data_IF_957293055896
#
_entry.id   IF_957293055896
#
_cell.length_a   1.000
_cell.length_b   1.000
_cell.length_c   1.000
_cell.angle_alpha   90.00
_cell.angle_beta   90.00
_cell.angle_gamma   90.00
#
_symmetry.space_group_name_H-M   'P 1'
#
loop_
_entity.id
_entity.type
_entity.pdbx_description
1 polymer ?
#
# COMPACT_ATOMS: atom_id res chain seq x y z
N UNK A 1 -12.79 8.89 -24.68
CA UNK A 1 -13.21 7.90 -25.03
C UNK A 1 -13.36 7.23 -23.66
N UNK A 2 -14.94 6.37 -23.55
CA UNK A 2 -15.52 6.19 -22.33
C UNK A 2 -15.06 4.87 -22.37
N UNK A 3 -13.71 4.33 -20.86
CA UNK A 3 -13.51 3.47 -20.63
C UNK A 3 -14.95 2.37 -20.41
N UNK A 4 -14.96 1.18 -20.99
CA UNK A 4 -15.62 0.23 -20.08
C UNK A 4 -15.69 0.43 -18.69
N UNK A 5 -16.79 0.39 -18.25
CA UNK A 5 -17.47 0.51 -16.56
C UNK A 5 -16.75 -1.02 -15.99
N UNK A 6 -15.89 -0.71 -15.59
CA UNK A 6 -14.76 -1.69 -14.48
C UNK A 6 -15.02 -1.42 -12.84
N UNK A 7 -14.76 -2.53 -12.21
CA UNK A 7 -14.58 -1.98 -10.77
C UNK A 7 -13.38 -1.21 -10.41
N UNK A 8 -13.33 -0.39 -9.88
CA UNK A 8 -12.40 0.85 -9.61
C UNK A 8 -11.47 -0.39 -8.36
N UNK A 9 -11.78 -0.99 -7.43
CA UNK A 9 -11.97 -1.13 -6.37
C UNK A 9 -11.14 -3.24 -6.61
N UNK A 10 -12.28 -3.79 -7.19
CA UNK A 10 -11.03 -5.40 -7.95
C UNK A 10 -10.04 -4.88 -8.96
N UNK A 11 -10.10 -3.87 -10.05
CA UNK A 11 -8.93 -2.86 -10.68
C UNK A 11 -7.58 -2.85 -9.35
N UNK A 12 -7.82 -2.26 -8.60
CA UNK A 12 -6.88 -1.44 -7.63
C UNK A 12 -6.12 -3.04 -6.96
N UNK A 13 -6.94 -4.07 -6.57
CA UNK A 13 -6.24 -5.77 -6.12
C UNK A 13 -5.67 -5.89 -6.88
N UNK A 14 -6.35 -6.45 -8.32
CA UNK A 14 -5.54 -6.59 -9.50
C UNK A 14 -3.92 -6.75 -9.79
N UNK A 15 -4.40 -5.37 -10.02
CA UNK A 15 -3.04 -4.13 -10.63
C UNK A 15 -2.07 -4.52 -9.65
N UNK A 16 -2.25 -3.95 -8.13
CA UNK A 16 -1.66 -4.40 -7.08
C UNK A 16 -1.10 -5.86 -6.99
N UNK A 17 -1.56 -7.24 -7.54
CA UNK A 17 -1.62 -8.28 -7.59
C UNK A 17 -0.73 -8.49 -8.65
N UNK A 18 -0.85 -8.12 -10.06
CA UNK A 18 -0.09 -8.08 -11.06
C UNK A 18 1.64 -7.34 -10.42
N UNK A 19 1.59 -6.89 -9.95
CA UNK A 19 2.61 -5.77 -9.67
C UNK A 19 3.85 -6.35 -8.67
N UNK A 20 3.14 -6.71 -7.95
CA UNK A 20 3.68 -7.83 -6.60
C UNK A 20 3.84 -9.14 -7.03
N UNK A 21 3.57 -9.67 -8.63
CA UNK A 21 3.49 -10.72 -9.11
C UNK A 21 2.93 -12.38 -8.37
N UNK A 22 1.51 -11.61 -7.80
CA UNK A 22 1.02 -12.71 -6.81
C UNK A 22 1.83 -13.17 -5.84
N UNK A 23 2.51 -12.66 -5.07
CA UNK A 23 3.63 -12.79 -3.58
C UNK A 23 2.97 -12.49 -2.41
N UNK A 24 4.04 -12.28 -1.78
CA UNK A 24 3.46 -11.89 -0.38
C UNK A 24 2.27 -10.43 0.02
N UNK A 25 3.34 -9.35 -0.50
CA UNK A 25 2.23 -8.52 -0.50
C UNK A 25 0.63 -8.30 -0.73
N UNK A 26 0.90 -9.31 -1.94
CA UNK A 26 -1.07 -9.32 -2.28
C UNK A 26 -1.75 -10.53 -1.53
N UNK A 27 -0.54 -11.39 -0.28
CA UNK A 27 -1.45 -11.92 0.45
C UNK A 27 -1.81 -11.36 1.67
N UNK A 28 -0.73 -10.22 2.03
CA UNK A 28 -0.78 -8.93 2.83
C UNK A 28 -2.17 -8.40 2.76
N UNK A 29 -2.37 -7.99 1.43
CA UNK A 29 -3.51 -6.70 0.90
C UNK A 29 -4.74 -7.81 0.73
N UNK A 30 -4.94 -9.05 0.94
CA UNK A 30 -5.79 -9.90 1.23
C UNK A 30 -6.04 -10.21 2.45
N UNK A 31 -5.14 -10.38 3.34
CA UNK A 31 -5.38 -10.51 4.74
C UNK A 31 -6.11 -9.49 5.63
N UNK A 32 -4.98 -8.35 5.25
CA UNK A 32 -5.98 -6.63 5.34
C UNK A 32 -7.98 -6.56 5.20
N UNK A 33 -7.83 -7.10 4.01
CA UNK A 33 -9.10 -7.33 3.47
C UNK A 33 -9.91 -7.85 4.25
N UNK A 34 -9.39 -9.47 4.38
CA UNK A 34 -10.36 -10.53 5.55
C UNK A 34 -10.88 -9.92 7.15
N UNK A 35 -9.89 -9.17 7.39
CA UNK A 35 -9.80 -8.60 8.67
C UNK A 35 -10.98 -7.46 8.68
N UNK A 36 -10.82 -6.35 7.66
CA UNK A 36 -11.80 -5.53 7.56
C UNK A 36 -13.36 -6.04 7.32
N UNK A 37 -13.24 -7.49 6.48
CA UNK A 37 -14.73 -7.39 6.16
C UNK A 37 -15.22 -8.36 7.87
N UNK A 38 -14.63 -9.48 7.79
CA UNK A 38 -14.54 -10.40 9.06
C UNK A 38 -15.08 -8.94 10.87
N UNK A 39 -13.81 -7.68 11.03
CA UNK A 39 -13.92 -7.43 12.14
C UNK A 39 -15.21 -6.11 11.78
N UNK A 40 -15.85 -5.82 10.80
CA UNK A 40 -16.47 -4.60 10.24
C UNK A 40 -15.74 -3.16 10.53
N UNK A 41 -14.54 -3.52 10.87
CA UNK A 41 -13.74 -2.24 11.45
C UNK A 41 -12.11 -2.51 11.06
N UNK A 42 -11.35 -1.54 11.14
CA UNK A 42 -10.08 -1.86 11.89
C UNK A 42 -10.00 -2.54 12.87
N UNK A 43 -8.70 -4.14 12.73
CA UNK A 43 -8.67 -4.13 14.36
C UNK A 43 -7.19 -4.20 13.75
N UNK A 44 -5.74 -4.00 14.48
CA UNK A 44 -4.49 -4.20 14.31
C UNK A 44 -3.98 -5.20 14.54
N UNK A 45 -4.93 -5.57 15.62
CA UNK A 45 -4.38 -7.23 16.20
C UNK A 45 -4.89 -8.30 15.45
N UNK A 46 -6.23 -8.30 14.65
CA UNK A 46 -6.29 -9.04 13.76
C UNK A 46 -5.59 -8.98 12.73
N UNK A 47 -5.29 -7.98 11.89
CA UNK A 47 -4.44 -7.76 10.74
C UNK A 47 -3.35 -8.40 10.98
N UNK A 48 -2.22 -8.29 12.34
CA UNK A 48 -1.09 -8.74 11.89
C UNK A 48 -1.26 -10.19 11.94
N UNK A 49 -2.56 -10.46 12.63
CA UNK A 49 -2.00 -12.23 12.92
C UNK A 49 -2.96 -12.92 11.37
N UNK A 50 -3.37 -12.50 10.68
CA UNK A 50 -3.37 -12.78 9.56
C UNK A 50 -1.86 -12.43 8.54
N UNK A 51 -1.28 -11.55 8.82
CA UNK A 51 0.05 -11.52 7.95
C UNK A 51 0.91 -12.36 8.54
N UNK A 52 0.87 -12.39 10.04
CA UNK A 52 1.81 -13.58 10.46
C UNK A 52 1.54 -14.74 9.99
N UNK A 53 0.24 -15.13 9.99
CA UNK A 53 -0.31 -16.32 9.12
C UNK A 53 0.23 -16.78 7.79
N UNK A 54 0.25 -15.64 7.14
CA UNK A 54 0.64 -15.58 5.66
C UNK A 54 2.09 -15.99 5.49
N UNK A 55 3.09 -15.30 6.67
CA UNK A 55 4.52 -15.31 6.91
C UNK A 55 4.96 -16.94 7.35
N UNK A 56 4.15 -17.25 8.53
CA UNK A 56 4.67 -18.65 8.43
C UNK A 56 4.26 -19.37 8.21
N UNK A 57 3.26 -19.59 7.77
CA UNK A 57 2.80 -20.42 6.74
C UNK A 57 3.44 -20.77 5.14
N UNK A 58 4.45 -19.77 5.60
CA UNK A 58 5.00 -20.11 3.80
C UNK A 58 6.19 -20.79 4.06
N UNK A 59 6.80 -21.72 3.26
CA UNK A 59 7.98 -21.96 2.50
C UNK A 59 8.63 -22.09 1.20
N UNK A 60 9.80 -21.20 0.89
CA UNK A 60 10.46 -20.19 1.64
C UNK A 60 9.74 -19.33 2.34
N UNK A 61 10.52 -18.49 3.18
CA UNK A 61 9.71 -17.35 3.64
C UNK A 61 9.91 -16.47 2.85
N UNK A 62 8.44 -15.93 2.12
CA UNK A 62 9.04 -14.61 1.25
C UNK A 62 9.14 -13.55 1.66
N UNK A 63 9.32 -12.78 0.76
CA UNK A 63 10.28 -11.47 0.78
C UNK A 63 9.42 -10.23 1.00
N UNK A 64 9.62 -9.89 1.73
CA UNK A 64 8.75 -8.85 2.21
C UNK A 64 9.46 -7.57 3.03
N UNK A 65 11.07 -7.70 2.96
CA UNK A 65 11.58 -6.46 3.51
C UNK A 65 11.86 -6.52 4.48
N UNK A 66 13.28 -5.98 5.04
CA UNK A 66 14.08 -6.15 6.35
C UNK A 66 13.70 -5.31 7.74
N UNK A 67 12.85 -4.60 7.70
CA UNK A 67 11.79 -4.42 8.42
C UNK A 67 10.75 -5.09 8.90
N UNK A 68 9.97 -5.19 7.85
CA UNK A 68 8.42 -6.34 7.74
C UNK A 68 9.61 -7.53 8.84
N UNK A 69 10.32 -8.35 8.15
CA UNK A 69 10.98 -9.03 8.45
C UNK A 69 11.50 -9.28 9.81
N UNK A 70 12.46 -7.90 10.25
CA UNK A 70 12.91 -7.93 11.94
C UNK A 70 11.68 -7.79 12.53
N UNK A 71 9.93 -6.94 12.66
CA UNK A 71 9.40 -7.34 13.41
C UNK A 71 8.77 -8.69 13.70
N UNK A 72 8.16 -9.22 12.45
CA UNK A 72 7.83 -10.53 12.30
C UNK A 72 8.74 -11.76 13.41
N UNK A 73 10.45 -11.70 12.65
CA UNK A 73 11.05 -12.57 13.83
C UNK A 73 10.54 -12.11 15.78
N UNK A 74 10.82 -10.64 15.69
CA UNK A 74 10.20 -10.09 17.25
C UNK A 74 9.32 -10.69 17.47
N UNK A 75 8.00 -10.53 16.76
CA UNK A 75 6.85 -11.56 16.90
C UNK A 75 7.14 -13.35 17.36
N UNK A 76 7.52 -13.50 16.73
CA UNK A 76 7.85 -15.14 16.42
C UNK A 76 8.52 -15.44 17.82
N UNK A 77 9.61 -14.32 18.70
CA UNK A 77 10.06 -14.91 19.68
C UNK A 77 8.73 -15.18 20.87
N UNK A 78 7.85 -14.33 20.85
CA UNK A 78 6.50 -13.73 21.56
C UNK A 78 5.53 -14.73 21.87
N UNK A 79 5.31 -15.17 20.17
CA UNK A 79 3.86 -16.32 19.79
C UNK A 79 4.77 -17.15 19.01
N UNK A 80 4.32 -18.25 19.18
CA UNK A 80 5.37 -19.58 18.30
C UNK A 80 4.26 -19.89 17.31
N UNK A 81 2.61 -20.50 18.18
CA UNK A 81 2.29 -20.58 17.13
C UNK A 81 0.48 -20.51 16.60
N UNK A 82 -0.05 -20.17 16.35
CA UNK A 82 -1.55 -19.37 15.51
C UNK A 82 -2.85 -19.99 16.82
N UNK A 83 -3.81 -18.69 16.92
CA UNK A 83 -3.57 -17.73 16.03
C UNK A 83 -2.30 -16.28 16.98
N UNK A 84 -1.86 -16.06 15.89
CA UNK A 84 -0.87 -14.66 16.55
C UNK A 84 -1.49 -13.58 16.83
N UNK A 85 -2.35 -13.73 17.91
CA UNK A 85 -3.10 -12.11 17.99
C UNK A 85 -1.98 -12.12 19.87
N UNK A 86 -2.09 -10.85 20.05
CA UNK A 86 -1.31 -9.48 20.47
C UNK A 86 -2.11 -8.35 20.83
N UNK A 87 -2.22 -8.20 22.08
CA UNK A 87 -2.53 -6.54 22.17
C UNK A 87 -1.84 -5.70 21.61
N UNK A 88 -2.82 -4.65 20.92
CA UNK A 88 -2.39 -3.67 19.88
C UNK A 88 -1.26 -2.93 20.44
N UNK A 89 -1.21 -2.59 21.90
CA UNK A 89 0.27 -1.86 22.55
C UNK A 89 1.62 -2.79 22.37
N UNK A 90 1.25 -4.00 22.43
CA UNK A 90 1.94 -5.26 22.45
C UNK A 90 2.99 -5.30 20.77
N UNK A 91 1.87 -5.10 20.02
CA UNK A 91 2.26 -5.10 18.59
C UNK A 91 3.12 -3.66 18.33
N UNK A 92 2.80 -2.84 18.54
CA UNK A 92 3.47 -1.54 18.56
C UNK A 92 4.78 -1.35 19.40
N UNK A 93 4.92 -2.03 20.36
CA UNK A 93 6.13 -1.98 21.52
C UNK A 93 7.42 -2.91 20.54
N UNK A 94 6.70 -3.96 19.83
CA UNK A 94 7.56 -4.53 19.27
C UNK A 94 8.11 -3.58 17.89
N UNK A 95 7.08 -2.95 17.21
CA UNK A 95 7.31 -2.18 15.96
C UNK A 95 8.32 -1.01 16.26
N UNK A 96 8.37 -0.13 17.63
CA UNK A 96 9.10 0.59 17.81
C UNK A 96 10.43 0.24 18.59
N UNK A 97 10.70 -1.23 18.79
CA UNK A 97 11.59 -1.41 19.49
C UNK A 97 12.80 -1.72 18.16
N UNK A 98 11.99 -2.25 16.90
CA UNK A 98 12.92 -2.35 15.32
C UNK A 98 13.26 -0.84 15.13
N UNK A 99 12.11 -0.02 15.27
CA UNK A 99 12.59 1.53 15.07
C UNK A 99 14.04 2.02 15.50
N UNK A 100 13.79 1.86 16.51
CA UNK A 100 14.95 2.43 18.01
C UNK A 100 16.58 1.70 17.19
N UNK A 101 16.04 0.15 17.20
CA UNK A 101 17.66 -0.75 16.62
C UNK A 101 17.88 -0.61 15.35
N UNK A 102 17.32 0.17 14.77
CA UNK A 102 17.41 0.80 13.32
C UNK A 102 17.95 2.09 13.34
N UNK A 103 17.64 2.91 14.41
CA UNK A 103 18.14 3.92 14.48
C UNK A 103 17.47 5.28 14.03
N UNK A 104 15.94 4.54 13.83
CA UNK A 104 14.67 5.46 12.95
C UNK A 104 14.80 5.69 11.39
N UNK A 105 16.01 4.45 11.16
CA UNK A 105 15.99 4.09 10.07
C UNK A 105 14.74 3.24 9.17
N UNK A 106 13.70 3.26 9.48
CA UNK A 106 12.28 2.45 9.37
C UNK A 106 11.69 3.20 8.33
N UNK A 107 11.60 4.01 7.56
CA UNK A 107 10.54 4.74 6.85
C UNK A 107 10.49 3.98 5.04
N UNK A 108 10.51 2.59 5.30
CA UNK A 108 9.99 1.77 3.82
C UNK A 108 9.08 2.16 3.70
N UNK A 109 8.64 1.76 2.09
CA UNK A 109 7.43 1.90 1.01
C UNK A 109 6.43 0.51 1.63
N UNK A 110 6.80 -0.10 2.49
CA UNK A 110 5.81 -1.48 2.43
C UNK A 110 4.69 -1.48 2.53
N UNK A 111 4.40 -1.04 4.29
CA UNK A 111 2.80 -0.24 4.29
C UNK A 111 1.94 0.30 3.56
N UNK A 112 2.56 0.95 2.25
CA UNK A 112 1.58 2.51 1.22
C UNK A 112 1.46 1.01 0.42
N UNK A 113 2.19 0.05 -0.04
CA UNK A 113 2.04 -1.34 -0.60
C UNK A 113 0.85 -2.58 -0.52
N UNK A 114 0.41 -2.26 1.04
CA UNK A 114 -0.27 -3.37 1.45
C UNK A 114 -2.25 -3.10 2.24
N UNK A 115 -1.76 -1.41 2.27
CA UNK A 115 -2.27 -0.64 2.81
C UNK A 115 -3.88 -0.55 2.38
N UNK A 116 -3.34 -0.26 1.13
CA UNK A 116 -5.12 0.35 0.05
C UNK A 116 -6.51 -0.50 0.24
N UNK A 117 -6.48 -1.93 1.04
CA UNK A 117 -7.76 -2.38 1.04
C UNK A 117 -8.63 -1.75 2.18
N UNK A 118 -7.99 -0.51 2.71
CA UNK A 118 -8.53 0.37 3.78
C UNK A 118 -9.34 1.68 2.67
N UNK A 119 -8.62 1.47 1.47
CA UNK A 119 -9.53 2.54 0.99
C UNK A 119 -11.03 2.15 0.23
N UNK A 120 -11.46 0.86 0.81
CA UNK A 120 -12.19 0.15 -0.09
C UNK A 120 -13.44 0.27 1.46
N UNK A 121 -13.44 -0.06 2.32
CA UNK A 121 -13.79 0.08 3.70
C UNK A 121 -14.98 1.61 3.74
N UNK A 122 -16.08 1.45 2.93
CA UNK A 122 -17.21 2.75 3.63
C UNK A 122 -17.52 3.22 4.93
N UNK A 123 -17.06 2.55 6.01
CA UNK A 123 -17.24 2.37 7.29
C UNK A 123 -16.05 3.62 7.71
N UNK A 124 -15.02 3.56 7.47
CA UNK A 124 -14.11 4.41 7.61
C UNK A 124 -14.03 5.41 6.86
N UNK A 125 -14.65 6.50 7.34
CA UNK A 125 -13.99 7.96 6.89
C UNK A 125 -13.00 8.71 6.24
N UNK A 126 -12.87 9.72 5.52
CA UNK A 126 -11.92 9.94 4.81
C UNK A 126 -10.46 10.27 5.47
N UNK A 127 -11.34 11.42 6.91
CA UNK A 127 -10.15 11.68 8.08
C UNK A 127 -9.92 10.42 8.87
N UNK A 128 -10.62 9.57 8.97
CA UNK A 128 -10.44 8.33 9.66
C UNK A 128 -9.48 7.49 8.59
N UNK A 129 -9.55 7.65 8.01
CA UNK A 129 -9.00 6.95 6.49
C UNK A 129 -7.42 6.97 7.23
N UNK A 130 -7.22 8.19 6.79
CA UNK A 130 -5.74 8.96 7.05
C UNK A 130 -5.08 8.19 8.53
N UNK A 131 -5.67 8.30 9.42
CA UNK A 131 -5.39 7.70 10.61
C UNK A 131 -4.97 6.05 10.72
N UNK A 132 -6.02 5.61 10.26
CA UNK A 132 -5.94 4.26 10.31
C UNK A 132 -4.61 3.62 9.26
N UNK A 133 -4.66 3.95 8.68
CA UNK A 133 -3.64 3.59 7.96
C UNK A 133 -2.33 3.94 7.96
N UNK A 134 -2.15 5.08 9.14
CA UNK A 134 -0.65 5.77 9.97
C UNK A 134 -0.91 4.19 10.71
N UNK A 135 -2.08 4.18 11.46
CA UNK A 135 -2.07 2.96 12.21
C UNK A 135 -1.67 1.53 11.95
N UNK A 136 -2.07 1.24 11.00
CA UNK A 136 -1.98 -0.14 10.35
C UNK A 136 -0.55 -0.25 9.87
N UNK A 137 0.41 1.35 9.29
CA UNK A 137 1.55 1.24 8.67
C UNK A 137 2.55 0.78 10.11
N UNK A 138 1.63 1.32 11.18
CA UNK A 138 2.83 0.93 12.97
C UNK A 138 2.95 -0.09 13.46
N UNK A 139 1.77 -0.94 12.59
CA UNK A 139 1.87 -2.82 12.81
C UNK A 139 3.57 -3.19 12.82
N UNK A 140 3.87 -2.72 11.56
CA UNK A 140 5.60 -3.30 10.90
C UNK A 140 6.45 -1.85 11.26
N UNK A 141 6.25 -0.40 10.64
CA UNK A 141 7.14 0.10 10.36
C UNK A 141 6.56 1.20 11.59
N UNK A 142 7.22 1.87 12.58
CA UNK A 142 7.23 2.83 13.35
C UNK A 142 7.17 4.38 12.88
N UNK A 143 7.69 4.66 12.23
CA UNK A 143 8.20 5.52 11.33
C UNK A 143 7.19 6.33 10.54
N UNK A 144 6.89 7.77 11.37
CA UNK A 144 5.66 8.91 10.78
C UNK A 144 5.67 8.55 9.22
N UNK A 145 6.40 9.17 8.78
CA UNK A 145 7.01 9.13 7.07
C UNK A 145 6.43 7.88 6.61
N UNK A 146 7.00 6.52 6.58
CA UNK A 146 6.16 5.32 6.26
C UNK A 146 5.13 5.50 6.94
N UNK A 147 3.82 6.16 7.88
CA UNK A 147 2.76 6.30 8.42
C UNK A 147 1.73 7.11 7.27
N UNK A 148 2.62 7.85 6.95
CA UNK A 148 1.95 9.28 6.26
C UNK A 148 1.64 9.24 4.73
N UNK A 149 2.52 8.50 4.21
CA UNK A 149 2.91 7.83 2.64
C UNK A 149 1.99 6.37 2.68
N UNK A 150 1.68 5.71 3.77
CA UNK A 150 0.51 4.80 3.38
C UNK A 150 -0.57 5.77 3.50
N UNK A 151 -0.98 6.61 4.18
CA UNK A 151 -1.96 7.14 4.33
C UNK A 151 -2.81 8.28 3.15
N UNK A 152 -1.70 8.61 2.48
CA UNK A 152 -1.80 9.53 1.12
C UNK A 152 -2.47 8.34 0.26
N UNK A 153 -1.27 7.03 0.00
CA UNK A 153 -2.06 6.15 -0.70
C UNK A 153 -3.18 5.71 -0.67
N UNK A 154 -3.54 5.34 0.27
CA UNK A 154 -5.08 5.11 0.50
C UNK A 154 -5.92 6.24 0.46
N UNK A 155 -5.74 7.11 0.30
CA UNK A 155 -6.66 8.61 0.03
C UNK A 155 -6.80 8.71 -1.35
N UNK A 156 -5.46 8.91 -2.03
CA UNK A 156 -5.53 9.06 -3.24
C UNK A 156 -6.09 7.39 -4.17
N UNK A 157 -6.30 6.45 -3.52
CA UNK A 157 -7.33 5.15 -3.66
C UNK A 157 -8.42 5.33 -3.65
N UNK A 158 -8.79 5.86 -2.74
CA UNK A 158 -9.89 6.33 -1.98
C UNK A 158 -11.06 7.02 -3.17
N UNK A 159 -10.16 8.30 -3.75
CA UNK A 159 -10.66 9.14 -4.23
C UNK A 159 -10.88 8.85 -5.62
N UNK A 160 -10.24 7.81 -5.93
CA UNK A 160 -9.87 7.34 -7.56
C UNK A 160 -11.46 6.33 -7.28
N UNK A 161 -11.61 5.39 -6.42
CA UNK A 161 -12.50 4.62 -6.54
C UNK A 161 -13.67 4.95 -6.46
N UNK A 162 -14.08 6.36 -5.71
CA UNK A 162 -15.04 7.21 -6.00
C UNK A 162 -15.09 8.05 -6.97
N UNK A 163 -14.10 7.49 -7.93
CA UNK A 163 -14.89 8.70 -9.55
C UNK A 163 -13.99 9.55 -9.63
N UNK A 164 -13.08 9.99 -8.73
CA UNK A 164 -12.26 11.35 -9.09
C UNK A 164 -11.79 11.19 -10.07
N UNK A 165 -11.48 12.39 -10.90
CA UNK A 165 -10.56 12.32 -11.93
C UNK A 165 -8.77 12.47 -11.10
N UNK A 166 -7.71 11.72 -11.79
CA UNK A 166 -6.63 11.56 -11.39
C UNK A 166 -6.21 13.01 -10.59
N UNK A 167 -6.07 14.30 -11.03
CA UNK A 167 -5.64 15.74 -10.34
C UNK A 167 -6.33 15.96 -9.23
N UNK A 168 -7.95 15.48 -9.28
CA UNK A 168 -8.63 16.13 -8.31
C UNK A 168 -8.83 14.77 -7.23
N UNK A 169 -8.24 13.85 -7.22
CA UNK A 169 -7.68 13.04 -6.52
C UNK A 169 -6.85 12.83 -5.70
N UNK A 170 -5.18 13.22 -6.25
CA UNK A 170 -4.60 13.99 -5.84
C UNK A 170 -4.19 14.99 -4.54
N UNK A 171 -5.09 15.93 -5.32
CA UNK A 171 -5.46 17.32 -4.30
C UNK A 171 -6.57 16.83 -3.51
N UNK A 172 -7.50 16.54 -3.23
CA UNK A 172 -8.18 16.15 -2.72
C UNK A 172 -7.24 14.97 -1.43
N UNK A 173 -6.79 14.14 -1.33
CA UNK A 173 -6.12 13.56 -0.62
C UNK A 173 -4.91 14.02 0.15
N UNK A 174 -4.28 15.21 -0.36
CA UNK A 174 -3.23 15.86 0.25
C UNK A 174 -4.12 17.12 0.92
N UNK A 175 -5.41 17.41 0.33
CA UNK A 175 -5.84 18.45 1.45
C UNK A 175 -6.24 17.61 2.49
N UNK A 176 -7.20 16.52 1.99
CA UNK A 176 -7.64 15.85 3.44
C UNK A 176 -6.30 15.43 4.54
N UNK A 177 -5.19 15.15 3.83
CA UNK A 177 -4.05 14.67 4.60
C UNK A 177 -3.99 16.04 5.93
N UNK A 178 -3.68 17.14 4.91
CA UNK A 178 -3.40 18.06 5.78
C UNK A 178 -4.72 18.85 6.81
N UNK A 179 -5.72 18.38 7.17
CA UNK A 179 -7.14 18.73 7.22
C UNK A 179 -7.27 18.25 8.71
N UNK A 180 -6.41 16.35 8.60
CA UNK A 180 -6.28 15.64 9.93
C UNK A 180 -4.89 15.89 10.49
N UNK A 181 -3.72 15.85 9.59
CA UNK A 181 -2.49 15.66 10.14
C UNK A 181 -1.70 17.28 9.49
N UNK A 182 -1.79 18.48 10.03
CA UNK A 182 -1.63 19.50 9.86
C UNK A 182 -0.20 19.89 10.16
N UNK A 183 0.58 19.07 10.66
CA UNK A 183 1.97 18.73 10.67
C UNK A 183 2.69 17.86 9.66
N UNK A 184 1.86 17.37 8.46
CA UNK A 184 2.91 16.69 7.23
C UNK A 184 4.16 17.10 7.19
N UNK A 185 5.01 16.27 7.49
CA UNK A 185 6.34 16.33 7.17
C UNK A 185 6.81 17.41 5.71
N UNK A 186 7.14 17.78 5.73
CA UNK A 186 7.90 18.74 4.75
C UNK A 186 8.22 17.94 3.36
N UNK A 187 8.70 17.16 2.96
CA UNK A 187 8.70 16.23 2.18
C UNK A 187 7.91 15.99 1.66
N UNK A 188 6.70 15.55 2.50
CA UNK A 188 5.29 14.69 1.19
C UNK A 188 4.54 15.78 0.95
N UNK A 189 4.69 17.15 1.89
CA UNK A 189 4.35 18.66 1.23
C UNK A 189 5.06 18.81 -0.42
N UNK A 190 6.26 18.56 -0.03
CA UNK A 190 7.11 18.59 -1.18
C UNK A 190 6.24 17.83 -2.73
N UNK A 191 6.13 16.57 -2.17
CA UNK A 191 5.73 15.81 -3.32
C UNK A 191 4.58 15.89 -4.03
N UNK A 192 3.39 17.01 -3.29
CA UNK A 192 2.25 17.34 -4.11
C UNK A 192 2.43 18.45 -5.32
N UNK A 193 3.81 19.66 -4.53
CA UNK A 193 4.23 20.51 -5.62
C UNK A 193 4.79 19.80 -6.86
N UNK A 194 5.72 18.80 -6.67
CA UNK A 194 6.81 18.25 -7.65
C UNK A 194 6.42 16.87 -8.56
N UNK A 195 5.38 16.42 -8.07
CA UNK A 195 4.61 14.92 -8.96
C UNK A 195 5.00 14.68 -10.18
N UNK A 196 4.54 16.13 -11.01
CA UNK A 196 4.91 16.41 -12.64
C UNK A 196 6.44 17.04 -12.74
N UNK A 197 7.37 17.13 -12.33
CA UNK A 197 8.40 18.03 -12.67
C UNK A 197 9.69 16.70 -12.83
N UNK A 198 10.14 16.89 -14.24
CA UNK A 198 10.84 15.73 -14.75
C UNK A 198 12.47 16.02 -14.31
N UNK A 199 12.21 17.22 -13.68
CA UNK A 199 14.06 17.55 -12.77
C UNK A 199 14.13 16.70 -11.68
N UNK A 200 13.09 16.27 -11.00
CA UNK A 200 13.17 15.65 -9.34
C UNK A 200 13.23 14.20 -10.02
N UNK A 201 12.92 13.33 -10.70
CA UNK A 201 13.16 12.15 -11.73
C UNK A 201 14.62 11.76 -11.65
N UNK A 202 15.48 13.24 -11.93
CA UNK A 202 16.77 12.76 -12.40
C UNK A 202 17.49 12.50 -10.43
N UNK A 203 17.20 13.80 -9.81
CA UNK A 203 17.43 13.82 -8.04
C UNK A 203 16.73 12.70 -7.67
N UNK A 204 15.92 12.68 -7.93
CA UNK A 204 15.21 10.75 -6.83
C UNK A 204 15.74 9.40 -7.38
N UNK A 205 15.94 9.56 -8.92
CA UNK A 205 16.59 8.02 -9.18
C UNK A 205 18.40 8.12 -9.64
N UNK A 206 18.93 9.06 -9.05
CA UNK A 206 20.20 9.48 -9.03
C UNK A 206 21.21 8.08 -8.26
N UNK A 207 22.05 7.36 -8.81
CA UNK A 207 22.69 6.26 -8.44
C UNK A 207 23.01 5.47 -6.79
N UNK A 208 22.67 6.68 -5.97
CA UNK A 208 22.60 6.73 -4.35
C UNK A 208 22.11 6.72 -3.51
N UNK A 209 20.75 6.93 -3.91
CA UNK A 209 19.55 6.79 -2.75
C UNK A 209 18.18 6.00 -2.95
N UNK A 210 18.16 5.42 -2.32
CA UNK A 210 16.77 4.50 -0.85
C UNK A 210 15.77 4.60 -1.83
N UNK A 211 15.71 4.05 -3.11
CA UNK A 211 14.15 3.38 -3.96
C UNK A 211 13.03 3.02 -2.93
N UNK A 212 13.38 2.18 -1.64
CA UNK A 212 12.51 1.68 -0.91
C UNK A 212 11.97 3.16 0.29
N UNK A 213 12.68 3.78 0.08
CA UNK A 213 11.70 5.46 0.86
C UNK A 213 10.95 5.39 0.47
N UNK A 214 9.47 5.86 1.78
CA UNK A 214 8.57 5.81 1.37
C UNK A 214 7.98 6.75 0.12
N UNK A 215 8.53 7.96 0.15
CA UNK A 215 8.46 9.43 0.09
C UNK A 215 9.19 9.48 -1.50
N UNK A 216 10.12 8.45 -2.15
CA UNK A 216 10.69 8.96 -3.14
C UNK A 216 9.57 7.71 -3.79
N UNK A 217 9.45 6.39 -3.41
CA UNK A 217 8.58 5.32 -4.15
C UNK A 217 7.24 6.29 -4.37
N UNK A 218 6.40 6.90 -3.40
CA UNK A 218 5.42 7.84 -3.80
C UNK A 218 5.23 8.25 -5.00
N UNK A 219 6.34 9.41 -4.89
CA UNK A 219 6.94 10.07 -6.05
C UNK A 219 7.10 9.54 -7.08
N UNK A 220 7.57 8.92 -7.62
CA UNK A 220 8.15 8.29 -8.32
C UNK A 220 6.95 7.35 -9.32
N UNK A 221 5.88 6.87 -8.44
CA UNK A 221 4.99 5.97 -8.84
C UNK A 221 3.47 7.17 -9.28
N UNK A 222 3.27 8.36 -8.74
CA UNK A 222 2.19 9.71 -9.04
C UNK A 222 2.97 10.29 -10.60
N UNK A 223 4.70 10.00 -10.78
CA UNK A 223 5.45 11.06 -12.23
C UNK A 223 4.52 9.69 -13.05
N UNK A 224 4.97 8.26 -12.78
CA UNK A 224 4.71 7.24 -13.64
C UNK A 224 3.36 7.69 -14.42
N UNK A 225 2.63 7.49 -13.17
CA UNK A 225 1.31 7.67 -13.63
C UNK A 225 0.49 8.99 -14.69
N UNK A 226 1.44 9.76 -13.77
CA UNK A 226 0.75 10.95 -14.19
C UNK A 226 1.37 10.82 -16.20
N UNK A 227 2.64 10.48 -15.62
CA UNK A 227 3.14 10.66 -17.67
C UNK A 227 2.15 9.56 -18.76
N UNK A 228 1.45 8.63 -17.90
CA UNK A 228 0.98 7.93 -18.59
C UNK A 228 -0.65 7.85 -19.27
N UNK A 229 -0.94 7.23 -20.53
CA UNK A 229 -2.34 7.14 -20.78
C UNK A 229 -2.69 5.58 -20.55
N UNK A 230 -2.21 4.96 -19.94
CA UNK A 230 -2.91 3.64 -19.37
C UNK A 230 -2.24 2.73 -18.76
N UNK A 231 -2.89 2.11 -18.23
CA UNK A 231 -2.27 0.82 -16.95
C UNK A 231 -0.81 -0.03 -17.23
N UNK A 232 -0.99 -0.12 -18.77
CA UNK A 232 0.28 -0.97 -19.26
C UNK A 232 1.30 0.46 -19.15
N UNK A 233 1.03 1.54 -19.74
CA UNK A 233 2.65 2.23 -19.96
C UNK A 233 3.01 2.86 -18.16
N UNK A 234 1.94 3.16 -17.57
CA UNK A 234 2.20 3.55 -16.43
C UNK A 234 3.35 2.60 -15.51
N UNK A 235 2.87 1.34 -15.62
CA UNK A 235 3.46 0.02 -14.85
C UNK A 235 4.90 -0.48 -15.90
N UNK A 236 4.83 0.07 -16.96
CA UNK A 236 6.16 0.16 -18.02
C UNK A 236 7.03 1.34 -17.29
N UNK A 237 6.59 2.08 -17.30
CA UNK A 237 7.09 3.08 -17.25
C UNK A 237 8.13 3.30 -15.39
N UNK A 238 7.42 2.37 -14.60
CA UNK A 238 7.39 2.25 -12.64
C UNK A 238 8.57 1.34 -13.24
N UNK A 239 8.39 0.24 -14.07
CA UNK A 239 9.52 -0.82 -14.04
C UNK A 239 11.11 -0.55 -14.47
N UNK A 240 11.12 0.35 -15.33
CA UNK A 240 11.69 0.98 -15.95
C UNK A 240 12.55 1.70 -15.00
N UNK A 241 11.74 2.66 -14.24
CA UNK A 241 12.85 3.59 -13.04
C UNK A 241 13.35 3.12 -11.75
N UNK A 242 11.93 2.21 -11.34
CA UNK A 242 12.26 1.32 -10.61
C UNK A 242 12.00 -0.01 -9.94
N UNK A 243 11.90 -1.13 -11.12
CA UNK A 243 11.95 -2.39 -10.86
C UNK A 243 11.18 -3.03 -9.35
N UNK A 244 10.90 -2.55 -8.36
CA UNK A 244 11.31 -3.49 -7.35
C UNK A 244 9.75 -2.83 -6.45
N UNK A 245 10.67 -1.92 -5.86
CA UNK A 245 9.30 -1.14 -5.34
C UNK A 245 8.27 -0.23 -5.51
N UNK A 246 8.34 0.77 -6.91
CA UNK A 246 7.40 1.51 -7.15
C UNK A 246 6.26 0.79 -7.79
N UNK A 247 6.56 -0.03 -8.66
CA UNK A 247 5.81 -0.84 -9.48
C UNK A 247 4.43 -1.40 -9.00
N UNK A 248 4.46 -1.28 -7.60
CA UNK A 248 3.41 -2.00 -6.71
C UNK A 248 2.10 -0.78 -6.55
N UNK A 249 2.84 0.42 -6.07
CA UNK A 249 2.36 1.53 -5.94
C UNK A 249 1.05 1.89 -6.97
N UNK A 250 2.20 2.12 -8.44
CA UNK A 250 1.56 1.93 -9.19
C UNK A 250 0.24 0.91 -10.45
N UNK A 251 0.90 0.02 -9.41
CA UNK A 251 -0.35 -1.34 -9.70
C UNK A 251 -1.51 -1.01 -9.01
N UNK A 252 -1.46 -0.63 -7.49
CA UNK A 252 -2.72 -0.02 -6.79
C UNK A 252 -3.68 0.95 -7.33
N UNK A 253 -2.84 2.53 -7.96
CA UNK A 253 -2.96 3.33 -8.13
C UNK A 253 -3.79 3.70 -9.59
N UNK A 254 -2.84 2.79 -10.98
CA UNK A 254 -3.20 2.98 -12.32
C UNK A 254 -4.13 2.03 -12.07
N UNK A 255 -4.44 1.04 -11.85
CA UNK A 255 -5.43 -0.25 -11.40
C UNK A 255 -6.85 0.60 -11.04
N UNK A 256 -6.91 1.40 -9.94
CA UNK A 256 -8.12 2.04 -9.65
C UNK A 256 -8.57 3.41 -10.99
N UNK A 257 -7.61 3.48 -11.50
CA UNK A 257 -7.82 4.75 -12.68
C UNK A 257 -8.01 4.40 -13.79
N UNK A 258 -7.06 3.26 -14.64
CA UNK A 258 -7.68 2.68 -16.01
C UNK A 258 -8.50 1.60 -15.69
N UNK A 259 -8.37 0.45 -14.86
CA UNK A 259 -8.53 -0.93 -15.14
C UNK A 259 -7.13 -1.99 -15.47
N UNK A 260 -7.80 -2.94 -14.98
CA UNK A 260 -6.71 -4.17 -15.38
C UNK A 260 -7.24 -4.51 -16.54
N UNK A 261 -6.38 -4.39 -18.05
CA UNK A 261 -6.72 -4.95 -19.01
C UNK A 261 -6.54 -6.49 -18.58
N UNK A 262 -8.15 -8.06 -18.91
CA UNK A 262 -7.73 -8.93 -18.54
C UNK A 262 -6.39 -9.90 -19.33
N UNK A 263 -6.39 -8.84 -20.83
CA UNK A 263 -5.30 -9.81 -21.72
C UNK A 263 -3.89 -10.12 -20.33
N UNK A 264 -3.72 -9.01 -19.67
CA UNK A 264 -2.82 -9.14 -18.61
C UNK A 264 -2.71 -9.95 -17.16
N UNK A 265 -3.73 -10.65 -17.16
CA UNK A 265 -4.10 -11.28 -15.99
C UNK A 265 -3.57 -12.86 -16.24
N UNK A 266 -2.66 -12.97 -15.98
CA UNK A 266 -1.91 -14.90 -16.00
C UNK A 266 -2.65 -15.93 -15.64
N UNK A 267 -3.33 -16.89 -16.91
CA UNK A 267 -3.68 -18.03 -16.37
C UNK A 267 -3.46 -19.36 -15.12
N UNK A 268 -2.27 -18.96 -14.84
CA UNK A 268 -1.62 -19.91 -13.80
C UNK A 268 -2.03 -19.27 -12.41
N UNK A 269 -2.29 -18.02 -12.17
CA UNK A 269 -2.88 -17.35 -11.40
C UNK A 269 -4.35 -17.31 -10.75
N UNK A 270 -5.71 -18.12 -11.80
CA UNK A 270 -6.74 -18.09 -11.60
C UNK A 270 -7.30 -18.32 -10.58
N UNK A 271 -6.90 -19.11 -9.69
CA UNK A 271 -7.55 -19.49 -8.65
C UNK A 271 -7.26 -18.15 -7.54
N UNK A 272 -6.40 -17.38 -7.40
CA UNK A 272 -5.63 -16.37 -6.80
C UNK A 272 -6.48 -14.96 -7.48
N UNK A 273 -6.72 -14.96 -8.68
CA UNK A 273 -7.47 -13.85 -9.39
C UNK A 273 -9.02 -14.22 -8.62
N UNK A 274 -9.49 -14.98 -8.76
CA UNK A 274 -11.02 -15.40 -8.17
C UNK A 274 -11.04 -15.17 -6.94
N UNK A 275 -10.41 -15.56 -6.00
CA UNK A 275 -10.24 -15.34 -4.48
C UNK A 275 -10.07 -13.71 -4.51
N UNK A 276 -8.84 -12.68 -5.38
CA UNK A 276 -9.01 -11.17 -5.20
C UNK A 276 -10.12 -10.82 -5.24
N UNK A 277 -11.12 -10.93 -6.63
CA UNK A 277 -12.59 -10.58 -7.35
C UNK A 277 -13.43 -10.56 -6.39
N UNK A 278 -13.22 -12.06 -5.41
CA UNK A 278 -14.70 -12.58 -4.63
C UNK A 278 -13.97 -11.44 -3.36
N UNK A 279 -12.97 -11.41 -2.84
CA UNK A 279 -12.17 -10.26 -2.17
C UNK A 279 -13.12 -8.80 -2.20
N UNK A 280 -12.63 -8.53 -2.90
CA UNK A 280 -13.03 -6.90 -3.64
C UNK A 280 -14.64 -6.76 -3.92
N UNK A 281 -15.36 -7.81 -4.43
CA UNK A 281 -16.72 -7.85 -4.47
C UNK A 281 -17.37 -7.25 -2.99
N UNK A 282 -16.93 -7.88 -2.06
CA UNK A 282 -17.26 -7.94 -0.52
C UNK A 282 -17.41 -6.56 0.40
N UNK A 283 -16.85 -5.36 -0.26
CA UNK A 283 -16.47 -4.35 -0.17
C UNK A 283 -17.87 -3.65 -0.46
N UNK A 284 -18.63 -4.22 -1.46
CA UNK A 284 -19.99 -3.20 -1.78
C UNK A 284 -20.83 -3.72 -1.07
N UNK A 285 -21.19 -4.48 -0.32
CA UNK A 285 -22.37 -5.13 0.58
C UNK A 285 -22.21 -4.01 2.09
#
# INVERSE_FOLDING_TARGET
>A
MTHPAFDRRESAMLGHAYADNFQALTDMALGLSKSLQECRKFDGSDVISHYLSAYHGSNPKPNIGNITNSVYEEFLKRIKEPPFKLPIKDIYSVSYAVHEKNHGLTSGCNPAQRSFPLAFCKRIDDKNLFQIACDEARLTHFSTTAGQISGLTCLICRYLINGYEWDEAITSAFETALSTAPDLLGEIQEIQKRYRDDNILNDTLNENRRHIYAPNTLHTALYCITKADSFESALAHARRLDPLYCPILVGILAGARWGVPPTMLPDNYAEKIKKIKKMSAGFRA
#
